data_IF_717715931324
#
_entry.id   IF_717715931324
#
_cell.length_a   1.000
_cell.length_b   1.000
_cell.length_c   1.000
_cell.angle_alpha   90.00
_cell.angle_beta   90.00
_cell.angle_gamma   90.00
#
_symmetry.space_group_name_H-M   'P 1'
#
loop_
_entity.id
_entity.type
_entity.pdbx_description
1 polymer ?
#
# COMPACT_ATOMS: atom_id res chain seq x y z
N UNK A 1 10.05 30.71 29.73
CA UNK A 1 9.30 30.63 28.51
C UNK A 1 10.56 29.84 28.20
N UNK A 2 11.01 28.59 27.00
CA UNK A 2 12.06 28.33 26.95
C UNK A 2 12.37 29.00 25.61
N UNK A 3 13.49 29.30 25.88
CA UNK A 3 13.78 30.00 24.54
C UNK A 3 14.57 29.11 23.53
N UNK A 4 13.99 29.07 22.32
CA UNK A 4 13.97 28.48 21.26
C UNK A 4 15.52 28.41 20.78
N UNK A 5 16.66 27.75 20.95
CA UNK A 5 18.12 27.64 20.92
C UNK A 5 18.36 27.11 19.25
N UNK A 6 19.68 27.91 18.73
CA UNK A 6 19.77 27.38 17.61
C UNK A 6 20.00 25.94 17.51
N UNK A 7 20.26 24.54 18.16
CA UNK A 7 20.21 23.63 18.62
C UNK A 7 18.76 22.89 18.51
N UNK A 8 18.14 23.43 19.25
CA UNK A 8 16.35 23.08 19.16
C UNK A 8 15.59 23.24 17.76
N UNK A 9 16.52 24.22 17.05
CA UNK A 9 15.87 24.98 15.43
C UNK A 9 16.55 23.87 14.56
N UNK A 10 17.78 23.54 14.72
CA UNK A 10 18.45 22.16 13.98
C UNK A 10 17.90 21.23 14.00
N UNK A 11 17.32 20.54 15.38
CA UNK A 11 16.85 19.37 15.60
C UNK A 11 15.44 18.94 14.88
N UNK A 12 14.81 20.38 15.09
CA UNK A 12 13.83 20.58 14.36
C UNK A 12 13.88 20.26 12.80
N UNK A 13 14.23 21.38 12.48
CA UNK A 13 15.54 20.96 11.22
C UNK A 13 15.84 19.54 10.60
N UNK A 14 16.10 18.69 11.36
CA UNK A 14 17.06 17.43 11.22
C UNK A 14 15.45 16.48 11.30
N UNK A 15 14.74 16.76 12.22
CA UNK A 15 13.59 15.64 11.96
C UNK A 15 13.18 16.26 10.64
N UNK A 16 12.77 17.21 10.40
CA UNK A 16 11.56 17.62 9.39
C UNK A 16 12.30 17.09 7.87
N UNK A 17 13.56 16.99 7.72
CA UNK A 17 14.30 16.58 6.56
C UNK A 17 14.74 15.35 6.39
N UNK A 18 14.28 14.82 8.16
CA UNK A 18 15.13 13.04 8.33
C UNK A 18 14.49 12.27 8.04
N UNK A 19 13.02 12.35 8.03
CA UNK A 19 11.85 11.30 8.45
C UNK A 19 11.44 11.03 6.78
N UNK A 20 12.96 10.84 6.06
CA UNK A 20 12.48 9.41 4.70
C UNK A 20 11.28 8.73 4.70
N UNK A 21 10.12 9.04 5.24
CA UNK A 21 8.81 8.58 5.72
C UNK A 21 8.46 7.79 4.13
N UNK A 22 8.36 6.69 4.05
CA UNK A 22 8.36 5.41 3.17
C UNK A 22 7.10 4.54 3.37
N UNK A 23 5.69 4.61 2.99
CA UNK A 23 4.86 3.17 3.00
C UNK A 23 5.33 2.21 2.58
N UNK A 24 5.21 1.21 3.67
CA UNK A 24 5.75 0.25 3.48
C UNK A 24 5.21 -0.67 2.73
N UNK A 25 3.47 -0.49 2.79
CA UNK A 25 2.74 -1.67 2.19
C UNK A 25 1.43 -0.52 1.92
N UNK A 26 1.32 -0.75 0.60
CA UNK A 26 -0.37 -1.13 0.07
C UNK A 26 -0.86 -2.14 0.15
N UNK A 27 -2.36 -2.74 0.49
CA UNK A 27 -2.74 -3.96 0.21
C UNK A 27 -4.22 -4.14 0.55
N UNK A 28 -4.60 -4.55 -1.01
CA UNK A 28 -5.76 -4.54 -1.57
C UNK A 28 -6.39 -5.76 -1.08
N UNK A 29 -7.45 -5.72 -0.21
CA UNK A 29 -8.13 -7.02 0.98
C UNK A 29 -9.30 -7.11 -0.40
N UNK A 30 -9.39 -8.31 -0.64
CA UNK A 30 -10.06 -9.51 -2.05
C UNK A 30 -11.35 -10.34 -1.00
N UNK A 31 -12.25 -10.20 -1.13
CA UNK A 31 -13.42 -11.23 -0.39
C UNK A 31 -13.45 -12.33 -1.55
N UNK A 32 -13.06 -13.58 -1.54
CA UNK A 32 -13.24 -15.00 -2.03
C UNK A 32 -14.95 -15.53 -1.60
N UNK A 33 -15.73 -15.26 -1.04
CA UNK A 33 -16.68 -15.57 -0.48
C UNK A 33 -17.79 -15.51 -1.93
N UNK A 34 -17.69 -15.04 -2.52
CA UNK A 34 -18.70 -15.38 -3.85
C UNK A 34 -17.58 -15.77 -4.69
N UNK A 35 -16.55 -16.54 -4.77
CA UNK A 35 -15.83 -17.18 -5.33
C UNK A 35 -16.26 -19.22 -5.51
N UNK A 36 -17.24 -19.19 -3.97
CA UNK A 36 -17.10 -20.62 -3.71
C UNK A 36 -17.78 -21.02 -5.11
N UNK A 37 -17.66 -22.34 -5.33
CA UNK A 37 -18.31 -23.49 -6.57
C UNK A 37 -18.30 -24.68 -5.80
N UNK A 38 -18.80 -25.78 -5.73
CA UNK A 38 -18.57 -27.38 -5.23
C UNK A 38 -17.53 -27.90 -6.30
N UNK A 39 -17.33 -27.07 -7.37
CA UNK A 39 -16.19 -28.04 -8.12
C UNK A 39 -14.38 -26.92 -7.35
N UNK A 40 -13.74 -27.32 -7.28
CA UNK A 40 -12.33 -26.62 -6.64
C UNK A 40 -11.70 -26.25 -8.27
N UNK A 41 -11.67 -26.62 -9.64
CA UNK A 41 -11.42 -26.23 -10.76
C UNK A 41 -12.05 -24.93 -11.00
N UNK A 42 -13.44 -24.83 -10.74
CA UNK A 42 -14.36 -23.69 -11.60
C UNK A 42 -14.26 -22.62 -10.05
N UNK A 43 -13.84 -22.64 -8.88
CA UNK A 43 -13.42 -22.14 -7.63
C UNK A 43 -12.44 -20.85 -7.83
N UNK A 44 -11.27 -22.00 -8.96
CA UNK A 44 -9.96 -21.50 -8.37
C UNK A 44 -10.23 -20.41 -10.08
N UNK A 45 -10.66 -20.96 -11.07
CA UNK A 45 -11.09 -19.49 -11.98
C UNK A 45 -11.35 -18.60 -11.52
N UNK A 46 -13.22 -18.60 -10.97
CA UNK A 46 -13.29 -17.49 -10.24
C UNK A 46 -12.45 -17.04 -9.19
N UNK A 47 -11.10 -17.19 -8.27
CA UNK A 47 -10.89 -16.34 -8.12
C UNK A 47 -10.06 -15.35 -8.68
N UNK A 48 -9.36 -16.54 -9.43
CA UNK A 48 -8.20 -15.66 -10.77
C UNK A 48 -8.95 -14.98 -11.18
N UNK A 49 -10.03 -14.71 -12.01
CA UNK A 49 -10.77 -14.16 -12.70
C UNK A 49 -11.04 -12.46 -11.66
N UNK A 50 -11.35 -12.76 -10.34
CA UNK A 50 -11.70 -11.82 -9.73
C UNK A 50 -10.63 -11.22 -9.44
N UNK A 51 -9.41 -11.77 -8.75
CA UNK A 51 -8.29 -11.10 -8.06
C UNK A 51 -7.85 -9.76 -9.45
N UNK A 52 -7.93 -10.78 -10.73
CA UNK A 52 -6.97 -10.33 -11.62
C UNK A 52 -7.74 -8.95 -12.46
N UNK A 53 -9.25 -9.62 -12.47
CA UNK A 53 -10.12 -8.17 -12.20
C UNK A 53 -9.76 -6.60 -11.84
N UNK A 54 -10.33 -6.80 -10.57
CA UNK A 54 -9.84 -6.05 -8.86
C UNK A 54 -8.34 -5.52 -8.81
N UNK A 55 -7.64 -6.43 -8.99
CA UNK A 55 -6.28 -5.75 -8.57
C UNK A 55 -5.52 -5.48 -9.81
N UNK A 56 -5.28 -5.58 -10.71
CA UNK A 56 -5.20 -5.15 -12.31
C UNK A 56 -4.40 -4.07 -12.19
N UNK A 57 -5.06 -2.81 -11.64
CA UNK A 57 -4.45 -1.79 -11.75
C UNK A 57 -3.71 -1.30 -10.45
N UNK A 58 -3.84 -2.43 -9.50
CA UNK A 58 -3.57 -1.78 -8.29
C UNK A 58 -1.98 -1.92 -8.40
N UNK A 59 -1.00 -1.75 -9.34
CA UNK A 59 1.13 -1.69 -9.03
C UNK A 59 0.68 -0.06 -10.12
N UNK A 60 -0.20 0.00 -10.87
CA UNK A 60 0.30 1.12 -11.85
C UNK A 60 -0.42 2.53 -11.26
N UNK A 61 -1.40 2.32 -10.38
CA UNK A 61 -2.20 3.43 -9.57
C UNK A 61 -1.17 3.71 -8.72
N UNK A 62 -0.86 2.42 -7.40
CA UNK A 62 -0.07 3.00 -6.71
C UNK A 62 1.51 3.85 -6.81
N UNK A 63 1.85 3.41 -7.88
CA UNK A 63 3.18 3.91 -8.72
C UNK A 63 2.53 5.31 -9.06
N UNK A 64 1.60 5.32 -9.63
CA UNK A 64 1.43 7.07 -9.87
C UNK A 64 1.26 8.04 -8.87
N UNK A 65 0.35 7.30 -7.61
CA UNK A 65 0.24 8.12 -6.46
C UNK A 65 1.84 8.03 -6.10
N UNK A 66 2.65 7.17 -5.74
CA UNK A 66 4.29 7.26 -5.23
C UNK A 66 4.94 8.14 -6.12
N UNK A 67 4.28 8.80 -7.42
CA UNK A 67 5.52 9.97 -8.15
C UNK A 67 4.65 11.39 -7.82
N UNK A 68 3.55 10.79 -7.69
CA UNK A 68 2.43 12.36 -7.39
C UNK A 68 2.87 12.96 -6.21
N UNK A 69 2.94 12.34 -5.33
CA UNK A 69 3.30 12.40 -3.95
C UNK A 69 4.89 12.51 -3.34
N UNK A 70 5.55 11.99 -4.52
CA UNK A 70 7.24 12.23 -4.02
C UNK A 70 7.43 11.01 -2.55
N UNK A 71 6.67 10.06 -2.58
CA UNK A 71 6.86 9.41 -1.36
C UNK A 71 6.91 8.04 -2.05
N UNK A 72 8.28 7.12 -1.58
CA UNK A 72 7.85 5.60 -2.10
C UNK A 72 7.00 4.63 -1.43
N UNK A 73 6.70 4.01 -2.19
CA UNK A 73 5.81 2.85 -1.55
C UNK A 73 6.01 1.48 -1.84
N UNK A 74 6.71 0.98 -0.89
CA UNK A 74 7.72 -0.43 -0.89
C UNK A 74 7.07 -1.62 -1.29
N UNK A 75 5.71 -2.04 -1.25
CA UNK A 75 5.34 -3.08 -1.10
C UNK A 75 3.68 -3.23 -1.91
N UNK A 76 3.48 -3.51 -2.80
CA UNK A 76 1.86 -3.95 -3.39
C UNK A 76 1.67 -4.83 -3.09
N UNK A 77 0.61 -5.49 -2.22
CA UNK A 77 0.18 -6.56 -1.91
C UNK A 77 -1.51 -7.02 -2.03
N UNK A 78 -1.68 -7.94 -2.08
CA UNK A 78 -3.41 -8.19 -1.87
C UNK A 78 -3.52 -9.48 -0.33
N UNK A 79 -4.20 -9.18 0.32
CA UNK A 79 -4.97 -10.40 1.03
C UNK A 79 -5.80 -10.85 0.48
N UNK A 80 -6.33 -11.97 0.87
CA UNK A 80 -7.63 -12.78 0.09
C UNK A 80 -8.62 -12.98 1.74
N UNK A 81 -9.70 -13.66 1.34
CA UNK A 81 -10.12 -14.37 2.25
C UNK A 81 -9.72 -15.94 2.63
N UNK A 82 -9.96 -16.21 3.88
CA UNK A 82 -9.56 -17.61 4.12
C UNK A 82 -9.47 -18.78 3.66
#
# INVERSE_FOLDING_TARGET
MKILNSGDILETIEMLTAENLDVRTVTMGISLLDCIDPDGKKACEKIYNKITRLAGNLVPVVNKISADYGIPIVNKRISVTP
#
